data_IF_757551449499
#
_entry.id   IF_757551449499
#
_cell.length_a   1.000
_cell.length_b   1.000
_cell.length_c   1.000
_cell.angle_alpha   90.00
_cell.angle_beta   90.00
_cell.angle_gamma   90.00
#
_symmetry.space_group_name_H-M   'P 1'
#
loop_
_entity.id
_entity.type
_entity.pdbx_description
1 polymer ?
#
# COMPACT_ATOMS: atom_id res chain seq x y z
N UNK A 1 -25.31 -12.70 29.66
CA UNK A 1 -25.01 -11.55 30.24
C UNK A 1 -24.36 -12.01 31.86
N UNK A 2 -22.61 -11.76 31.30
CA UNK A 2 -21.16 -11.97 32.18
C UNK A 2 -20.76 -10.60 32.56
N UNK A 3 -21.44 -10.36 33.88
CA UNK A 3 -20.53 -8.88 34.62
C UNK A 3 -18.64 -8.83 34.77
N UNK A 4 -18.71 -7.62 34.60
CA UNK A 4 -16.83 -7.75 33.98
C UNK A 4 -16.71 -6.97 35.79
N UNK A 5 -15.99 -7.19 36.64
CA UNK A 5 -15.92 -7.03 37.66
C UNK A 5 -14.62 -5.59 37.59
N UNK A 6 -15.20 -4.20 38.43
CA UNK A 6 -14.31 -3.01 37.98
C UNK A 6 -13.16 -3.69 38.79
N UNK A 7 -11.99 -2.80 38.31
CA UNK A 7 -10.52 -2.29 38.64
C UNK A 7 -10.83 -1.07 38.93
N UNK A 8 -10.83 -0.62 40.18
CA UNK A 8 -10.59 0.84 40.95
C UNK A 8 -9.31 1.27 40.66
N UNK A 9 -9.31 2.39 39.90
CA UNK A 9 -7.56 3.34 40.02
C UNK A 9 -8.32 4.51 41.09
N UNK A 10 -7.08 4.54 42.31
CA UNK A 10 -7.17 5.57 42.96
C UNK A 10 -6.64 6.50 42.72
N UNK A 11 -7.19 7.92 42.37
CA UNK A 11 -6.67 9.28 42.29
C UNK A 11 -5.95 9.61 44.13
N UNK A 12 -5.00 10.62 43.90
CA UNK A 12 -4.78 12.00 44.08
C UNK A 12 -4.13 12.76 43.71
N UNK A 13 -4.40 14.33 43.74
CA UNK A 13 -3.74 15.26 43.94
C UNK A 13 -3.66 16.02 42.44
N UNK A 14 -5.28 16.78 42.27
CA UNK A 14 -5.06 17.55 41.60
C UNK A 14 -5.81 19.04 41.99
N UNK A 15 -5.22 19.54 43.34
CA UNK A 15 -5.73 20.84 44.13
C UNK A 15 -4.68 21.92 44.06
N UNK A 16 -5.13 22.82 43.40
CA UNK A 16 -4.61 23.86 43.47
C UNK A 16 -4.98 25.17 42.38
N UNK A 17 -5.21 25.23 41.76
CA UNK A 17 -5.61 26.27 40.77
C UNK A 17 -7.14 26.99 40.70
N UNK A 18 -7.67 27.86 41.86
CA UNK A 18 -8.99 28.97 41.57
C UNK A 18 -8.76 29.85 40.18
N UNK A 19 -9.68 29.50 39.26
CA UNK A 19 -9.83 30.60 38.51
C UNK A 19 -10.54 31.38 39.34
N UNK A 20 -10.00 33.06 38.79
CA UNK A 20 -10.26 34.65 39.23
C UNK A 20 -10.32 34.62 37.84
N UNK A 21 -11.74 35.37 37.79
CA UNK A 21 -12.17 35.87 36.42
C UNK A 21 -11.95 37.62 36.43
N UNK A 22 -10.63 37.91 35.82
CA UNK A 22 -10.50 39.86 35.97
C UNK A 22 -10.48 39.93 34.23
N UNK A 23 -11.72 40.73 34.28
CA UNK A 23 -11.58 41.28 32.94
C UNK A 23 -10.78 43.04 33.07
N UNK A 24 -10.03 42.53 32.07
CA UNK A 24 -8.83 44.22 31.71
C UNK A 24 -8.40 43.85 30.45
N UNK A 25 -8.13 45.23 29.99
CA UNK A 25 -7.37 45.65 28.23
C UNK A 25 -6.64 44.95 28.26
N UNK A 26 -5.99 44.30 26.42
CA UNK A 26 -4.85 44.12 26.65
C UNK A 26 -3.73 45.20 26.32
N UNK A 27 -3.03 45.48 26.39
CA UNK A 27 -1.55 46.22 26.43
C UNK A 27 -0.87 45.59 25.11
N UNK A 28 -0.93 45.94 23.58
CA UNK A 28 -0.22 45.74 22.60
C UNK A 28 1.11 46.75 22.48
N UNK A 29 2.13 45.45 22.23
CA UNK A 29 3.38 46.21 22.09
C UNK A 29 4.13 45.61 23.55
N UNK A 30 5.03 44.17 23.49
CA UNK A 30 6.55 44.32 23.09
C UNK A 30 6.31 42.33 23.22
N UNK A 31 6.56 42.03 21.77
CA UNK A 31 7.38 40.84 21.43
C UNK A 31 7.19 41.21 19.93
N UNK A 32 8.82 41.42 20.14
CA UNK A 32 9.22 41.32 18.67
C UNK A 32 10.75 41.61 18.72
N UNK A 33 11.48 40.51 17.56
CA UNK A 33 13.07 40.72 17.20
C UNK A 33 14.05 39.73 17.81
N UNK A 34 13.67 38.51 18.23
CA UNK A 34 14.35 37.58 18.50
C UNK A 34 13.66 35.76 18.54
N UNK A 35 12.57 35.70 18.66
CA UNK A 35 11.84 34.38 18.11
C UNK A 35 11.00 33.93 17.13
N UNK A 36 11.52 35.01 15.83
CA UNK A 36 10.76 35.05 14.24
C UNK A 36 11.54 33.84 13.46
N UNK A 37 12.89 34.03 13.53
CA UNK A 37 14.16 33.38 13.11
C UNK A 37 13.93 31.94 13.43
N UNK A 38 13.25 31.17 14.39
CA UNK A 38 13.78 29.67 14.60
C UNK A 38 12.44 29.10 14.25
N UNK A 39 11.45 29.57 14.62
CA UNK A 39 10.02 29.33 14.46
C UNK A 39 10.00 29.44 12.89
N UNK A 40 10.22 29.80 12.09
CA UNK A 40 10.03 30.08 10.36
C UNK A 40 11.18 28.64 10.07
N UNK A 41 12.29 28.73 10.32
CA UNK A 41 13.22 27.16 9.82
C UNK A 41 12.35 25.52 10.80
N UNK A 42 11.24 25.80 11.14
CA UNK A 42 10.71 24.46 11.63
C UNK A 42 9.39 24.29 10.67
N UNK A 43 8.79 25.24 9.80
CA UNK A 43 7.62 25.14 9.31
C UNK A 43 8.29 25.26 7.44
N UNK A 44 9.75 25.44 6.83
CA UNK A 44 9.71 25.73 5.63
C UNK A 44 10.64 24.12 5.27
N UNK A 45 10.58 23.88 5.65
CA UNK A 45 11.16 22.47 5.23
C UNK A 45 10.07 21.32 4.50
N UNK A 46 8.86 21.78 4.04
CA UNK A 46 8.46 20.72 3.75
C UNK A 46 8.02 21.10 2.37
N UNK A 47 8.82 20.24 1.53
CA UNK A 47 8.01 19.50 0.31
C UNK A 47 7.48 20.32 -0.97
N UNK A 48 7.85 21.31 -1.22
CA UNK A 48 7.13 21.75 -2.82
C UNK A 48 8.05 21.13 -3.45
N UNK A 49 7.52 19.92 -3.66
CA UNK A 49 8.03 19.22 -5.06
C UNK A 49 7.48 20.15 -6.54
N UNK A 50 9.06 20.44 -7.01
CA UNK A 50 8.36 21.10 -8.13
C UNK A 50 8.49 19.98 -9.33
N UNK A 51 6.96 19.83 -9.74
CA UNK A 51 6.87 19.29 -10.37
C UNK A 51 7.33 19.10 -12.16
N UNK A 52 8.15 20.30 -12.15
CA UNK A 52 7.74 20.41 -13.77
C UNK A 52 9.62 19.90 -14.07
N UNK A 53 10.05 18.84 -13.89
CA UNK A 53 11.07 17.97 -14.81
C UNK A 53 11.15 16.25 -14.76
N UNK A 54 11.85 16.09 -15.89
CA UNK A 54 11.92 14.44 -16.37
C UNK A 54 12.28 13.67 -15.18
N UNK A 55 11.57 12.28 -16.11
CA UNK A 55 11.41 11.76 -15.19
C UNK A 55 12.81 10.94 -14.22
N UNK A 56 13.60 10.64 -14.83
CA UNK A 56 15.29 10.58 -13.78
C UNK A 56 15.27 11.84 -12.92
N UNK A 57 15.49 12.90 -13.31
CA UNK A 57 14.63 14.28 -12.14
C UNK A 57 13.36 13.64 -11.06
N UNK A 58 12.46 12.99 -11.06
CA UNK A 58 11.51 12.95 -10.61
C UNK A 58 11.62 12.26 -9.28
N UNK A 59 12.22 11.15 -9.21
CA UNK A 59 12.84 10.20 -8.51
C UNK A 59 14.04 11.00 -7.86
N UNK A 60 14.80 11.36 -8.35
CA UNK A 60 16.37 12.63 -7.63
C UNK A 60 16.09 13.63 -7.32
N UNK A 61 14.69 14.07 -7.48
CA UNK A 61 13.69 15.21 -6.23
C UNK A 61 13.23 15.14 -4.98
N UNK A 62 12.99 13.96 -4.91
CA UNK A 62 12.38 13.22 -3.42
C UNK A 62 13.44 12.88 -2.74
N UNK A 63 13.00 13.53 -1.22
CA UNK A 63 13.99 13.53 -0.36
C UNK A 63 14.69 12.24 -0.47
N UNK A 64 15.94 11.95 0.49
CA UNK A 64 16.44 10.45 -0.03
C UNK A 64 15.99 9.53 1.07
N UNK A 65 15.30 10.06 2.28
CA UNK A 65 14.61 9.58 3.14
C UNK A 65 13.54 8.52 2.60
N UNK A 66 12.52 9.47 1.19
CA UNK A 66 11.48 8.99 0.85
C UNK A 66 11.49 6.99 -0.09
N UNK A 67 12.82 6.71 0.45
CA UNK A 67 12.72 5.46 0.09
C UNK A 67 13.24 4.90 -1.82
N UNK A 68 12.72 6.26 -2.13
CA UNK A 68 13.25 6.60 -3.82
C UNK A 68 14.21 5.90 -4.23
N UNK A 69 15.45 6.43 -3.49
CA UNK A 69 16.83 5.90 -3.75
C UNK A 69 17.81 4.85 -3.71
N UNK A 70 16.91 4.02 -2.37
CA UNK A 70 17.42 3.20 -1.99
C UNK A 70 17.89 1.78 -2.50
N UNK A 71 17.96 1.35 -3.85
CA UNK A 71 19.02 0.96 -4.95
C UNK A 71 19.49 1.58 -6.03
N UNK A 72 19.65 3.29 -5.86
CA UNK A 72 20.00 3.89 -6.45
C UNK A 72 21.91 3.50 -7.27
N UNK A 73 21.99 3.80 -8.26
CA UNK A 73 21.00 3.92 -9.61
C UNK A 73 20.47 3.07 -10.24
N UNK A 74 20.38 1.89 -9.84
CA UNK A 74 20.02 0.52 -10.33
C UNK A 74 18.57 0.78 -9.92
N UNK A 75 17.51 1.62 -10.09
CA UNK A 75 16.27 1.35 -10.45
C UNK A 75 14.88 1.36 -11.66
N UNK A 76 14.56 0.20 -11.96
CA UNK A 76 13.90 0.24 -12.77
C UNK A 76 12.65 0.87 -13.17
N UNK A 77 12.12 0.85 -14.41
CA UNK A 77 10.91 1.53 -15.17
C UNK A 77 10.13 0.54 -15.86
N UNK A 78 10.91 -0.42 -15.97
CA UNK A 78 10.20 -1.60 -17.16
C UNK A 78 10.51 -2.78 -16.61
N UNK A 79 9.49 -4.02 -17.27
CA UNK A 79 10.50 -5.34 -16.34
C UNK A 79 11.77 -5.76 -16.70
N UNK A 80 12.58 -5.51 -15.88
CA UNK A 80 13.71 -6.55 -16.77
C UNK A 80 13.93 -7.92 -16.66
N UNK A 81 14.55 -8.17 -18.09
CA UNK A 81 14.51 -9.51 -18.16
C UNK A 81 14.60 -10.67 -16.98
N UNK A 82 15.30 -10.36 -16.13
CA UNK A 82 15.32 -11.33 -14.66
C UNK A 82 14.65 -11.75 -13.66
N UNK A 83 13.11 -10.55 -13.96
CA UNK A 83 12.03 -10.51 -13.74
C UNK A 83 10.96 -10.62 -13.74
N UNK A 84 11.05 -10.83 -15.51
CA UNK A 84 10.13 -11.62 -16.52
C UNK A 84 9.27 -12.97 -15.52
N UNK A 85 7.99 -13.02 -15.83
CA UNK A 85 7.37 -13.53 -14.61
C UNK A 85 7.33 -14.98 -15.09
N UNK A 86 7.18 -15.33 -16.84
CA UNK A 86 7.53 -16.58 -17.05
C UNK A 86 8.83 -17.40 -17.08
N UNK A 87 9.66 -16.37 -16.36
CA UNK A 87 11.19 -17.09 -16.33
C UNK A 87 11.35 -17.60 -14.35
N UNK A 88 10.11 -16.83 -13.55
CA UNK A 88 10.10 -16.79 -12.25
C UNK A 88 8.59 -17.24 -11.52
N UNK A 89 8.59 -18.87 -12.04
CA UNK A 89 7.76 -19.22 -11.93
C UNK A 89 7.50 -19.59 -10.15
N UNK A 90 5.60 -19.34 -10.40
CA UNK A 90 5.08 -20.13 -8.95
C UNK A 90 5.24 -21.37 -8.80
N UNK A 91 5.78 -21.78 -7.22
CA UNK A 91 5.17 -23.21 -7.32
C UNK A 91 3.68 -23.89 -7.55
N UNK A 92 3.13 -24.98 -7.90
CA UNK A 92 2.37 -25.46 -7.86
C UNK A 92 1.47 -26.41 -7.29
N UNK A 93 0.23 -26.18 -6.91
CA UNK A 93 -0.84 -25.13 -7.03
C UNK A 93 -0.46 -23.92 -6.79
N UNK A 94 -0.96 -22.74 -7.33
CA UNK A 94 -1.05 -21.60 -6.46
C UNK A 94 -2.12 -20.64 -6.77
N UNK A 95 -2.78 -20.53 -5.60
CA UNK A 95 -4.50 -20.04 -5.71
C UNK A 95 -4.02 -18.30 -5.37
N UNK A 96 -4.41 -17.10 -6.16
CA UNK A 96 -4.30 -15.62 -5.69
C UNK A 96 -5.92 -15.25 -5.68
N UNK A 97 -5.93 -14.15 -4.89
CA UNK A 97 -6.98 -12.76 -5.19
C UNK A 97 -6.28 -11.50 -5.41
N UNK A 98 -6.31 -10.65 -6.46
CA UNK A 98 -6.22 -9.38 -6.92
C UNK A 98 -7.34 -8.87 -6.71
N UNK A 99 -7.62 -7.51 -5.49
CA UNK A 99 -8.29 -6.88 -5.95
C UNK A 99 -8.43 -5.23 -6.67
N UNK A 100 -9.39 -4.76 -6.99
CA UNK A 100 -9.18 -3.78 -8.05
C UNK A 100 -8.77 -4.19 -9.42
N UNK A 101 -8.94 -5.19 -10.40
CA UNK A 101 -7.94 -5.69 -10.99
C UNK A 101 -8.75 -5.33 -12.80
N UNK A 102 -9.20 -4.72 -12.78
CA UNK A 102 -10.55 -4.63 -14.23
C UNK A 102 -9.38 -3.71 -15.02
N UNK A 103 -8.41 -2.69 -14.47
CA UNK A 103 -7.47 -2.68 -14.78
C UNK A 103 -5.92 -1.86 -14.37
N UNK A 104 -5.27 -0.99 -15.18
CA UNK A 104 -3.92 -0.62 -14.43
C UNK A 104 -3.16 -1.73 -13.88
N UNK A 105 -2.64 -1.54 -12.57
CA UNK A 105 -1.51 -2.04 -11.56
C UNK A 105 -2.34 -3.54 -11.20
N UNK A 106 -3.49 -3.47 -11.14
CA UNK A 106 -4.04 -4.80 -10.76
C UNK A 106 -4.68 -6.04 -11.78
N UNK A 107 -4.84 -5.51 -13.15
CA UNK A 107 -5.08 -6.34 -14.03
C UNK A 107 -3.40 -6.89 -14.39
N UNK A 108 -2.44 -5.81 -14.20
CA UNK A 108 -1.17 -6.12 -14.67
C UNK A 108 -0.46 -7.14 -13.63
N UNK A 109 -0.85 -7.19 -12.35
CA UNK A 109 -0.64 -7.76 -11.60
C UNK A 109 -0.83 -9.75 -11.90
N UNK A 110 -2.43 -9.34 -12.14
CA UNK A 110 -3.17 -10.10 -12.34
C UNK A 110 -2.37 -11.35 -13.81
N UNK A 111 -1.99 -10.55 -14.60
CA UNK A 111 -1.67 -11.44 -15.52
C UNK A 111 0.00 -11.79 -15.37
N UNK A 112 1.01 -10.86 -14.62
CA UNK A 112 2.22 -11.41 -14.26
C UNK A 112 2.16 -12.96 -13.37
N UNK A 113 0.78 -13.54 -12.88
CA UNK A 113 -0.15 -14.24 -11.97
C UNK A 113 0.21 -15.47 -12.48
N UNK A 114 -0.27 -15.28 -14.09
CA UNK A 114 -1.13 -16.34 -14.68
C UNK A 114 -0.01 -16.22 -15.41
N UNK A 115 1.48 -15.48 -16.01
CA UNK A 115 2.42 -15.92 -16.69
C UNK A 115 3.43 -16.88 -15.92
N UNK A 116 3.73 -16.61 -14.48
CA UNK A 116 3.95 -17.25 -13.58
C UNK A 116 3.54 -18.51 -13.41
N UNK A 117 2.28 -18.94 -14.00
CA UNK A 117 1.72 -19.93 -14.05
C UNK A 117 0.84 -20.48 -12.67
N UNK A 118 0.35 -19.29 -11.92
CA UNK A 118 -0.91 -19.34 -10.85
C UNK A 118 -1.86 -20.45 -11.71
N UNK A 119 -2.40 -21.56 -10.43
CA UNK A 119 -3.54 -22.18 -11.06
C UNK A 119 -4.88 -21.49 -11.01
N UNK A 120 -5.18 -20.52 -9.90
CA UNK A 120 -6.43 -20.29 -9.38
C UNK A 120 -6.10 -18.69 -9.36
N UNK A 121 -6.57 -17.93 -9.93
CA UNK A 121 -7.04 -16.37 -9.33
C UNK A 121 -8.56 -16.31 -9.86
N UNK A 122 -8.49 -15.08 -8.78
CA UNK A 122 -9.87 -14.50 -8.43
C UNK A 122 -9.59 -12.88 -8.37
N UNK A 123 -10.14 -12.46 -9.03
CA UNK A 123 -10.15 -10.64 -9.29
C UNK A 123 -11.36 -10.04 -9.75
N UNK A 124 -11.11 -8.85 -8.65
CA UNK A 124 -12.30 -8.23 -8.10
C UNK A 124 -12.18 -6.99 -8.66
N UNK A 125 -13.46 -6.53 -9.33
CA UNK A 125 -13.90 -4.80 -9.25
C UNK A 125 -15.11 -4.20 -8.66
N UNK A 126 -15.49 -2.91 -8.51
CA UNK A 126 -16.69 -2.66 -8.41
C UNK A 126 -17.58 -3.35 -9.34
N UNK A 127 -17.46 -2.72 -10.31
CA UNK A 127 -18.36 -3.59 -11.90
C UNK A 127 -17.89 -4.96 -12.23
N UNK A 128 -18.72 -5.83 -12.17
CA UNK A 128 -18.29 -7.42 -13.34
C UNK A 128 -18.24 -7.25 -14.27
N UNK A 129 -18.57 -6.18 -15.25
CA UNK A 129 -18.39 -6.44 -16.53
C UNK A 129 -17.03 -5.47 -16.80
N UNK A 130 -16.80 -5.16 -16.00
CA UNK A 130 -15.32 -4.21 -16.28
C UNK A 130 -14.03 -5.50 -16.27
N UNK A 131 -14.34 -6.73 -15.15
CA UNK A 131 -13.41 -7.27 -15.40
C UNK A 131 -13.38 -8.68 -16.39
N UNK A 132 -14.25 -8.33 -17.25
CA UNK A 132 -14.66 -9.16 -18.77
C UNK A 132 -12.93 -9.14 -19.52
N UNK A 133 -12.36 -8.21 -20.22
CA UNK A 133 -11.55 -8.24 -20.54
C UNK A 133 -10.14 -8.70 -20.08
N UNK A 134 -9.67 -8.38 -18.37
CA UNK A 134 -8.77 -8.85 -17.86
C UNK A 134 -8.64 -10.70 -17.76
N UNK A 135 -10.42 -10.87 -17.36
CA UNK A 135 -10.39 -12.45 -17.48
C UNK A 135 -9.99 -12.97 -18.83
N UNK A 136 -10.60 -12.52 -19.74
CA UNK A 136 -10.21 -12.75 -21.05
C UNK A 136 -8.79 -13.29 -21.32
N UNK A 137 -7.60 -11.89 -21.06
CA UNK A 137 -6.34 -11.54 -21.03
C UNK A 137 -5.54 -13.19 -20.43
N UNK A 138 -6.41 -13.72 -19.40
CA UNK A 138 -6.00 -14.54 -18.64
C UNK A 138 -6.27 -15.70 -18.90
N UNK A 139 -7.40 -16.07 -19.21
CA UNK A 139 -7.49 -17.67 -19.73
C UNK A 139 -7.15 -17.61 -21.33
N UNK A 140 -6.14 -16.75 -21.88
CA UNK A 140 -5.79 -16.65 -23.47
C UNK A 140 -4.07 -16.78 -22.56
N UNK A 141 -3.65 -16.93 -21.60
CA UNK A 141 -2.26 -17.27 -21.33
C UNK A 141 -2.07 -19.08 -21.05
N UNK A 142 -3.17 -19.31 -20.06
CA UNK A 142 -3.25 -20.89 -20.07
C UNK A 142 -4.63 -20.99 -19.72
N UNK A 143 -4.35 -22.20 -20.82
CA UNK A 143 -6.15 -22.77 -20.29
C UNK A 143 -6.44 -23.64 -19.39
N UNK A 144 -5.51 -24.02 -18.44
CA UNK A 144 -5.62 -24.41 -17.26
C UNK A 144 -5.94 -23.90 -16.01
N UNK A 145 -5.97 -22.68 -16.19
CA UNK A 145 -6.06 -21.78 -14.79
C UNK A 145 -7.74 -21.43 -14.30
N UNK A 146 -8.04 -21.43 -13.57
CA UNK A 146 -9.42 -21.08 -12.96
C UNK A 146 -9.41 -19.75 -12.71
N UNK A 147 -9.70 -19.09 -13.39
CA UNK A 147 -10.36 -17.74 -12.72
C UNK A 147 -11.55 -17.10 -13.02
N UNK A 148 -11.62 -16.73 -11.88
CA UNK A 148 -12.96 -16.46 -11.05
C UNK A 148 -13.55 -14.83 -10.65
N UNK A 149 -14.41 -14.36 -11.65
CA UNK A 149 -14.27 -12.55 -11.25
C UNK A 149 -15.79 -12.25 -10.78
N UNK A 150 -15.39 -11.13 -9.83
CA UNK A 150 -16.40 -10.91 -8.67
C UNK A 150 -16.70 -9.21 -8.55
N UNK A 151 -17.95 -9.30 -8.60
CA UNK A 151 -18.21 -8.01 -8.08
C UNK A 151 -18.21 -7.67 -6.89
N UNK A 152 -17.22 -6.42 -6.35
CA UNK A 152 -16.52 -6.19 -4.77
C UNK A 152 -16.30 -4.97 -4.52
N UNK A 153 -17.18 -4.29 -3.85
CA UNK A 153 -16.89 -3.52 -3.32
C UNK A 153 -15.67 -3.11 -1.63
N UNK A 154 -14.23 -2.64 -1.70
CA UNK A 154 -13.78 -3.22 -0.75
C UNK A 154 -14.00 -1.99 0.04
N UNK A 155 -14.96 -1.40 0.03
CA UNK A 155 -14.99 -0.13 1.18
C UNK A 155 -16.33 -0.88 2.04
N UNK A 156 -16.28 -1.99 1.75
CA UNK A 156 -17.61 -2.74 2.69
C UNK A 156 -17.32 -4.31 3.14
N UNK A 157 -17.43 -4.80 4.05
CA UNK A 157 -16.69 -5.80 4.27
C UNK A 157 -17.50 -7.29 4.16
N UNK A 158 -19.09 -6.83 3.60
CA UNK A 158 -19.55 -8.16 3.18
C UNK A 158 -18.93 -8.11 1.52
N UNK A 159 -18.19 -7.08 1.08
CA UNK A 159 -17.47 -7.94 -0.04
C UNK A 159 -16.24 -9.07 0.11
N UNK A 160 -15.48 -8.57 0.95
CA UNK A 160 -14.99 -9.76 1.59
C UNK A 160 -15.21 -11.02 2.65
N UNK A 161 -16.29 -10.82 2.94
CA UNK A 161 -17.05 -12.38 3.41
C UNK A 161 -17.13 -13.07 2.35
N UNK A 162 -17.77 -12.28 1.48
CA UNK A 162 -18.70 -13.12 0.03
C UNK A 162 -17.15 -13.73 -1.17
N UNK A 163 -16.21 -13.11 -0.97
CA UNK A 163 -14.91 -13.51 -1.56
C UNK A 163 -14.50 -14.63 -0.97
N UNK A 164 -14.52 -14.72 0.64
CA UNK A 164 -14.08 -16.04 1.22
C UNK A 164 -14.76 -17.22 1.46
N UNK A 165 -16.15 -17.25 1.07
CA UNK A 165 -17.29 -17.86 0.53
C UNK A 165 -17.20 -18.72 -0.85
N UNK A 166 -16.50 -17.69 -2.02
CA UNK A 166 -15.83 -18.30 -2.92
C UNK A 166 -14.74 -19.18 -2.94
N UNK A 167 -13.47 -18.21 -2.18
CA UNK A 167 -12.29 -19.29 -2.01
C UNK A 167 -12.74 -21.00 -1.07
N UNK A 168 -13.57 -20.85 -0.52
CA UNK A 168 -14.44 -21.84 0.11
C UNK A 168 -14.56 -22.62 -1.01
N UNK A 169 -15.81 -22.26 -1.20
CA UNK A 169 -16.44 -23.36 -2.76
C UNK A 169 -15.69 -23.52 -4.17
N UNK A 170 -14.84 -22.71 -4.31
CA UNK A 170 -13.80 -22.62 -5.88
C UNK A 170 -12.16 -23.42 -5.54
N UNK A 171 -11.91 -23.49 -3.98
CA UNK A 171 -10.63 -23.46 -4.34
C UNK A 171 -10.45 -24.32 -2.40
N UNK A 172 -11.77 -24.78 -2.14
CA UNK A 172 -11.40 -25.56 -0.97
C UNK A 172 -10.96 -24.81 0.26
N UNK A 173 -11.03 -23.84 0.27
CA UNK A 173 -10.46 -23.06 1.88
C UNK A 173 -9.42 -22.64 1.09
N UNK A 174 -8.20 -22.81 0.27
CA UNK A 174 -6.70 -22.48 0.38
C UNK A 174 -6.36 -21.23 -0.52
N UNK A 175 -5.85 -20.45 0.22
CA UNK A 175 -5.09 -19.16 -0.49
C UNK A 175 -3.94 -19.04 -0.28
N UNK A 176 -3.14 -19.16 -1.39
CA UNK A 176 -1.73 -18.70 -1.05
C UNK A 176 -1.36 -16.88 -1.12
N UNK A 177 -2.13 -16.32 -1.95
CA UNK A 177 -1.89 -15.02 -1.88
C UNK A 177 -2.74 -14.17 -1.88
N UNK A 178 -2.94 -12.99 -1.43
CA UNK A 178 -3.94 -11.85 -1.26
C UNK A 178 -2.84 -10.73 -1.62
N UNK A 179 -3.47 -9.90 -2.73
CA UNK A 179 -3.13 -8.62 -3.38
C UNK A 179 -4.16 -7.52 -3.19
N UNK A 180 -3.87 -6.87 -1.63
CA UNK A 180 -4.86 -5.51 -1.94
C UNK A 180 -4.25 -4.81 -2.23
N UNK A 181 -4.85 -4.85 -4.16
CA UNK A 181 -4.48 -3.34 -5.47
C UNK A 181 -5.48 -2.42 -4.94
N UNK A 182 -6.61 -2.78 -4.40
CA UNK A 182 -7.85 -1.91 -4.77
C UNK A 182 -7.61 -0.67 -3.93
N UNK A 183 -7.51 1.01 -4.61
CA UNK A 183 -8.08 1.42 -4.00
C UNK A 183 -7.90 2.76 -4.78
N UNK A 184 -7.99 4.25 -4.20
CA UNK A 184 -8.66 5.44 -4.84
C UNK A 184 -7.94 6.69 -4.37
N UNK A 185 -6.90 7.48 -5.11
CA UNK A 185 -6.50 8.73 -5.02
C UNK A 185 -6.79 9.75 -4.55
N UNK A 186 -8.11 10.19 -5.14
CA UNK A 186 -8.93 11.34 -5.21
C UNK A 186 -10.24 10.80 -6.12
N UNK A 187 -11.01 11.55 -5.63
CA UNK A 187 -12.49 11.64 -6.36
C UNK A 187 -12.98 13.13 -6.90
N UNK A 188 -11.81 14.22 -6.73
CA UNK A 188 -12.28 15.21 -7.23
C UNK A 188 -11.12 16.40 -6.47
N UNK A 189 -10.99 17.66 -7.33
CA UNK A 189 -9.78 18.68 -7.32
C UNK A 189 -9.22 19.05 -5.81
N UNK A 190 -10.64 18.68 -4.77
CA UNK A 190 -10.45 19.12 -3.46
C UNK A 190 -9.06 18.30 -2.80
N UNK A 191 -9.08 17.30 -3.01
CA UNK A 191 -8.10 16.55 -2.60
C UNK A 191 -6.69 17.19 -2.01
N UNK A 192 -6.20 17.80 -3.17
CA UNK A 192 -5.12 18.55 -2.70
C UNK A 192 -5.10 19.90 -1.40
N UNK A 193 -6.54 20.52 -1.81
CA UNK A 193 -6.72 21.83 -1.02
C UNK A 193 -5.86 21.78 0.34
N UNK A 194 -5.91 22.71 0.89
CA UNK A 194 -5.89 22.76 2.60
C UNK A 194 -7.19 22.23 3.28
N UNK A 195 -6.60 21.73 4.59
CA UNK A 195 -7.65 20.73 5.27
C UNK A 195 -9.21 21.50 5.65
N UNK A 196 -9.18 22.48 5.58
CA UNK A 196 -10.00 23.46 5.68
C UNK A 196 -10.86 23.84 4.63
N UNK A 197 -10.18 23.55 3.46
CA UNK A 197 -11.36 23.78 2.21
C UNK A 197 -11.18 22.34 1.41
N UNK A 198 -10.84 21.22 1.97
CA UNK A 198 -10.90 19.88 1.43
C UNK A 198 -12.33 19.52 1.31
N UNK A 199 -13.07 19.00 0.64
CA UNK A 199 -14.46 18.10 0.85
C UNK A 199 -14.19 16.69 1.64
N UNK A 200 -14.39 16.56 3.05
CA UNK A 200 -14.16 15.74 3.69
C UNK A 200 -14.13 13.93 3.01
N UNK A 201 -15.12 14.07 2.07
CA UNK A 201 -15.23 12.94 1.31
C UNK A 201 -13.64 12.29 0.30
N UNK A 202 -13.21 13.38 0.36
CA UNK A 202 -11.30 13.20 0.01
C UNK A 202 -10.22 12.55 1.03
N UNK A 203 -11.20 12.81 2.60
CA UNK A 203 -10.15 12.11 3.35
C UNK A 203 -10.93 10.90 3.12
N UNK A 204 -11.93 10.90 3.64
CA UNK A 204 -13.13 9.54 4.08
C UNK A 204 -12.89 8.53 3.06
N UNK A 205 -13.18 8.85 1.49
CA UNK A 205 -13.28 7.76 0.71
C UNK A 205 -12.18 6.94 0.95
N UNK A 206 -10.34 7.23 0.80
CA UNK A 206 -9.53 7.04 0.71
C UNK A 206 -9.12 5.64 1.77
N UNK A 207 -9.89 6.80 3.02
CA UNK A 207 -9.78 5.62 4.39
C UNK A 207 -10.77 4.35 4.10
N UNK A 208 -12.18 4.54 3.62
CA UNK A 208 -12.61 3.56 3.41
C UNK A 208 -12.39 1.85 2.71
N UNK A 209 -11.64 2.56 1.56
CA UNK A 209 -11.14 1.97 0.08
C UNK A 209 -9.62 1.09 0.50
N UNK A 210 -9.24 2.08 0.60
CA UNK A 210 -7.33 1.72 0.84
C UNK A 210 -6.99 1.24 2.27
N UNK A 211 -7.65 1.75 3.27
CA UNK A 211 -7.37 1.24 4.47
C UNK A 211 -8.00 0.49 5.02
N UNK A 212 -9.59 0.74 5.48
CA UNK A 212 -10.22 -0.37 6.01
C UNK A 212 -10.70 -1.59 5.12
N UNK A 213 -10.69 -1.32 3.52
CA UNK A 213 -11.26 -2.40 2.67
C UNK A 213 -9.73 -3.44 2.89
N UNK A 214 -8.46 -3.26 2.94
CA UNK A 214 -7.27 -3.98 2.93
C UNK A 214 -7.62 -4.77 4.55
N UNK A 215 -8.01 -4.15 5.58
CA UNK A 215 -7.78 -4.72 6.87
C UNK A 215 -9.06 -5.91 6.48
N UNK A 216 -10.82 -5.33 6.11
CA UNK A 216 -11.74 -6.22 5.73
C UNK A 216 -10.74 -7.36 5.16
N UNK A 217 -10.52 -7.51 3.89
CA UNK A 217 -9.84 -8.10 2.97
C UNK A 217 -8.96 -9.62 3.80
N UNK A 218 -7.97 -8.93 4.60
CA UNK A 218 -6.94 -9.41 5.55
C UNK A 218 -7.62 -10.49 6.42
N UNK A 219 -8.10 -9.60 7.20
CA UNK A 219 -9.31 -10.21 8.61
C UNK A 219 -10.09 -11.91 7.88
N UNK A 220 -10.70 -11.63 6.85
CA UNK A 220 -11.58 -12.49 6.53
C UNK A 220 -11.07 -13.75 5.53
N UNK A 221 -10.08 -13.30 5.04
CA UNK A 221 -9.06 -14.21 3.88
C UNK A 221 -8.23 -15.10 4.96
N UNK A 222 -7.13 -14.09 5.85
CA UNK A 222 -6.09 -14.64 6.82
C UNK A 222 -6.63 -16.34 7.17
N UNK A 223 -7.81 -16.73 7.01
CA UNK A 223 -8.36 -17.90 7.50
C UNK A 223 -7.66 -18.89 6.22
N UNK A 224 -8.19 -18.33 5.40
CA UNK A 224 -7.61 -19.15 3.89
C UNK A 224 -6.44 -19.13 3.52
N UNK A 225 -5.57 -18.32 4.12
CA UNK A 225 -4.17 -18.35 3.91
C UNK A 225 -3.53 -19.37 4.71
N UNK A 226 -3.79 -19.08 6.31
CA UNK A 226 -3.53 -20.06 7.24
C UNK A 226 -3.91 -21.42 6.78
N UNK A 227 -5.11 -22.00 6.10
CA UNK A 227 -5.35 -22.93 5.60
C UNK A 227 -4.75 -23.71 4.45
N UNK A 228 -3.50 -23.04 3.90
CA UNK A 228 -3.04 -23.08 2.67
C UNK A 228 -2.10 -24.70 3.01
N UNK A 229 -1.51 -25.37 2.51
CA UNK A 229 -0.81 -26.40 2.98
C UNK A 229 0.84 -26.43 2.86
N UNK A 230 0.84 -24.85 2.19
CA UNK A 230 2.27 -24.18 1.91
C UNK A 230 2.71 -23.62 2.89
N UNK A 231 4.66 -23.97 3.37
CA UNK A 231 5.17 -23.42 4.62
C UNK A 231 5.27 -21.79 4.09
N UNK A 232 4.93 -21.46 3.42
CA UNK A 232 4.90 -19.77 2.50
C UNK A 232 3.33 -19.20 2.33
N UNK A 233 2.96 -18.02 2.87
CA UNK A 233 1.91 -17.57 2.33
C UNK A 233 1.83 -15.82 2.34
N UNK A 234 1.58 -15.24 1.35
CA UNK A 234 1.69 -13.55 1.32
C UNK A 234 0.49 -12.92 1.42
N UNK A 235 0.50 -11.81 1.82
CA UNK A 235 -0.30 -10.75 1.58
C UNK A 235 0.48 -9.67 0.76
N UNK A 236 0.07 -9.02 0.20
CA UNK A 236 0.46 -7.65 -0.90
C UNK A 236 -0.53 -6.60 -0.66
N UNK A 237 0.45 -6.15 0.26
CA UNK A 237 -0.80 -4.39 0.23
C UNK A 237 0.00 -3.30 -0.72
N UNK A 238 -0.66 -2.90 -1.98
CA UNK A 238 -0.60 -1.98 -2.51
C UNK A 238 -0.35 -0.02 -2.51
N UNK A 239 0.88 0.15 -1.29
CA UNK A 239 0.53 1.16 -0.61
C UNK A 239 1.12 2.43 -1.84
N UNK A 240 1.90 3.21 -1.75
CA UNK A 240 2.54 4.20 -2.71
C UNK A 240 3.50 5.18 -1.58
N UNK A 241 4.38 5.27 -2.55
CA UNK A 241 5.58 6.38 -2.24
C UNK A 241 4.78 7.80 -1.34
N UNK A 242 3.44 8.05 -1.47
CA UNK A 242 2.97 8.97 -0.60
C UNK A 242 2.35 8.51 0.64
N UNK A 243 3.09 7.42 1.42
CA UNK A 243 2.80 7.01 2.86
C UNK A 243 4.61 7.83 3.49
N UNK A 244 6.05 8.02 2.39
CA UNK A 244 7.00 8.57 3.00
C UNK A 244 6.92 10.49 2.41
N UNK A 245 5.91 10.87 1.70
CA UNK A 245 6.50 11.90 1.38
C UNK A 245 4.35 12.95 1.07
N UNK A 246 4.33 14.39 1.08
CA UNK A 246 3.43 14.75 1.01
C UNK A 246 2.53 14.20 -0.53
N UNK A 247 1.44 14.46 -0.58
CA UNK A 247 0.54 13.89 -1.49
C UNK A 247 -1.08 14.52 -1.01
N UNK A 248 -1.74 13.85 -1.81
CA UNK A 248 -3.22 14.14 -1.36
C UNK A 248 -3.43 13.34 0.08
N UNK A 249 -4.70 14.14 0.85
CA UNK A 249 -4.43 14.28 2.05
C UNK A 249 -4.50 12.44 3.07
N UNK A 250 -5.93 12.58 2.41
CA UNK A 250 -6.44 11.31 2.73
C UNK A 250 -5.79 9.59 1.85
N UNK A 251 -5.35 9.86 0.67
CA UNK A 251 -4.52 9.29 0.38
C UNK A 251 -2.99 8.90 0.88
N UNK A 252 -2.45 9.61 1.44
CA UNK A 252 -1.26 9.42 1.81
C UNK A 252 -1.22 8.78 2.78
N UNK A 253 -2.43 9.34 4.23
CA UNK A 253 -2.73 8.91 5.34
C UNK A 253 -2.96 6.99 4.83
N UNK A 254 -3.60 7.00 4.38
CA UNK A 254 -4.30 5.53 3.71
C UNK A 254 -3.05 5.06 3.64
N UNK A 255 -2.18 5.02 2.74
CA UNK A 255 -1.15 4.31 2.39
C UNK A 255 -0.01 4.40 4.09
N UNK A 256 0.43 5.18 4.21
CA UNK A 256 0.99 5.37 5.83
C UNK A 256 0.68 4.52 6.63
N UNK A 257 -0.99 4.30 6.79
CA UNK A 257 -2.07 3.06 7.87
C UNK A 257 -1.51 1.78 7.34
N UNK A 258 -1.25 1.72 5.72
CA UNK A 258 -1.21 0.53 5.19
C UNK A 258 -0.07 0.02 5.80
N UNK A 259 1.04 0.63 5.33
CA UNK A 259 2.50 0.33 5.67
C UNK A 259 2.26 -0.06 7.54
N UNK A 260 1.79 0.47 7.97
CA UNK A 260 2.05 0.03 9.37
C UNK A 260 0.60 -1.42 9.69
N UNK A 261 -0.35 -1.73 8.81
CA UNK A 261 -1.32 -2.46 8.83
C UNK A 261 -0.11 -3.81 8.61
N UNK A 262 0.83 -3.96 7.62
CA UNK A 262 1.42 -5.05 6.71
C UNK A 262 1.91 -5.32 8.04
N UNK A 263 3.07 -4.03 8.80
CA UNK A 263 4.02 -4.85 9.65
C UNK A 263 2.79 -5.58 11.22
N UNK A 264 1.69 -4.89 11.37
CA UNK A 264 1.22 -5.72 12.26
C UNK A 264 0.85 -7.00 11.98
N UNK A 265 0.16 -7.02 10.66
CA UNK A 265 -0.31 -8.82 10.27
C UNK A 265 1.53 -9.68 10.63
N UNK A 266 2.61 -8.95 10.15
CA UNK A 266 3.64 -9.71 9.96
C UNK A 266 4.18 -10.10 11.41
N UNK A 267 3.93 -9.24 12.52
CA UNK A 267 4.06 -9.42 13.66
C UNK A 267 3.43 -10.06 13.96
N UNK A 268 2.19 -10.72 13.52
CA UNK A 268 0.97 -11.48 14.67
C UNK A 268 0.94 -12.90 13.71
N UNK A 269 1.52 -12.48 12.50
CA UNK A 269 1.32 -13.95 11.96
C UNK A 269 2.25 -14.43 10.82
N UNK A 270 3.76 -13.99 11.07
CA UNK A 270 4.98 -14.49 10.44
C UNK A 270 5.73 -15.48 11.15
N UNK A 271 5.32 -16.22 12.58
CA UNK A 271 5.43 -17.20 12.98
C UNK A 271 4.37 -18.55 12.11
N UNK A 272 3.51 -17.94 11.86
CA UNK A 272 2.17 -19.11 10.93
C UNK A 272 2.56 -18.90 9.52
N UNK A 273 4.08 -18.42 8.84
CA UNK A 273 4.12 -18.84 7.60
C UNK A 273 3.93 -17.49 6.76
N UNK A 274 2.92 -15.88 7.47
CA UNK A 274 2.46 -15.23 6.72
C UNK A 274 3.25 -14.07 6.73
N UNK A 275 3.54 -14.05 5.23
CA UNK A 275 4.39 -13.17 5.02
C UNK A 275 3.70 -12.07 4.27
N UNK A 276 3.99 -10.79 5.04
CA UNK A 276 3.11 -9.42 4.41
C UNK A 276 3.90 -7.98 4.41
N UNK A 277 3.53 -7.60 3.08
CA UNK A 277 4.81 -6.45 2.65
C UNK A 277 3.65 -5.02 2.25
N UNK A 278 4.10 -4.14 2.48
CA UNK A 278 3.41 -2.84 1.78
C UNK A 278 4.50 -2.72 0.55
N UNK A 279 3.51 -2.70 -1.06
CA UNK A 279 4.75 -2.15 -1.96
C UNK A 279 4.46 -0.87 -2.45
N UNK A 280 5.11 0.27 -3.32
CA UNK A 280 4.56 1.03 -3.94
C UNK A 280 4.76 0.74 -5.08
N UNK A 281 3.69 1.10 -6.10
CA UNK A 281 3.53 0.36 -7.17
C UNK A 281 4.67 0.77 -8.34
N UNK A 282 5.35 2.01 -8.53
CA UNK A 282 5.78 3.03 -9.22
C UNK A 282 5.04 3.88 -9.40
N UNK A 283 5.18 5.36 -10.16
CA UNK A 283 4.31 5.85 -10.73
C UNK A 283 4.10 5.50 -12.48
N UNK A 284 2.71 5.02 -12.13
CA UNK A 284 2.05 4.27 -13.39
C UNK A 284 0.82 5.13 -13.71
N UNK A 285 0.51 5.55 -14.87
CA UNK A 285 -0.32 6.29 -15.20
C UNK A 285 -0.80 5.34 -16.90
N UNK A 286 -1.50 4.98 -16.95
CA UNK A 286 -2.10 3.85 -18.09
C UNK A 286 -2.34 5.10 -19.45
N UNK A 287 -2.15 5.17 -20.83
CA UNK A 287 -1.66 6.26 -21.56
C UNK A 287 -3.82 6.46 -21.67
N UNK A 288 -4.20 5.42 -21.56
CA UNK A 288 -5.83 5.74 -22.28
C UNK A 288 -6.17 6.21 -21.12
N UNK A 289 -5.80 6.78 -19.97
CA UNK A 289 -6.80 6.89 -18.33
C UNK A 289 -6.53 8.21 -18.56
N UNK A 290 -7.69 9.06 -18.11
CA UNK A 290 -7.83 10.28 -17.41
C UNK A 290 -6.86 10.16 -16.09
N UNK A 291 -6.45 11.69 -16.15
CA UNK A 291 -5.48 12.37 -15.07
C UNK A 291 -5.94 12.40 -13.93
N UNK A 292 -5.82 11.49 -13.36
CA UNK A 292 -6.55 11.80 -11.52
C UNK A 292 -7.13 13.12 -10.91
N UNK A 293 -8.27 13.49 -10.40
CA UNK A 293 -8.48 14.66 -10.24
C UNK A 293 -7.68 15.55 -9.08
N UNK A 294 -7.34 16.57 -9.23
CA UNK A 294 -6.28 17.40 -9.09
C UNK A 294 -4.99 17.23 -9.26
N UNK A 295 -4.76 16.18 -9.85
CA UNK A 295 -3.04 16.20 -10.58
C UNK A 295 -2.95 16.85 -11.53
N UNK A 296 -1.73 17.83 -11.75
CA UNK A 296 -1.71 18.40 -13.05
C UNK A 296 -0.87 18.03 -13.98
N UNK A 297 -1.05 18.58 -15.20
CA UNK A 297 -0.82 17.89 -16.61
C UNK A 297 0.21 17.21 -16.61
N UNK A 298 1.40 17.77 -15.95
CA UNK A 298 2.74 17.22 -15.81
C UNK A 298 2.73 15.55 -15.72
N UNK A 299 2.31 15.31 -14.51
CA UNK A 299 1.46 13.67 -13.60
C UNK A 299 2.33 13.29 -15.21
N UNK A 300 1.78 13.28 -16.06
CA UNK A 300 1.91 12.41 -17.75
C UNK A 300 3.38 12.05 -17.69
N UNK A 301 4.36 13.04 -17.51
CA UNK A 301 5.90 13.15 -17.94
C UNK A 301 6.69 12.20 -16.98
N UNK A 302 6.09 12.55 -15.43
CA UNK A 302 6.85 11.76 -14.82
C UNK A 302 6.00 9.98 -14.27
N UNK A 303 5.07 10.03 -14.70
CA UNK A 303 4.54 8.56 -14.75
C UNK A 303 4.63 7.59 -15.76
N UNK A 304 6.12 6.98 -15.82
CA UNK A 304 6.59 6.26 -17.07
C UNK A 304 6.75 5.14 -16.59
N UNK A 305 6.58 4.76 -15.37
CA UNK A 305 6.65 2.84 -15.20
C UNK A 305 5.56 2.06 -15.72
N UNK A 306 6.19 0.87 -16.08
CA UNK A 306 5.24 0.32 -16.34
C UNK A 306 4.31 -0.92 -15.87
N UNK A 307 3.15 -0.77 -15.69
CA UNK A 307 2.26 -1.65 -15.13
C UNK A 307 2.45 -2.89 -14.47
N UNK A 308 3.08 -3.62 -15.18
CA UNK A 308 3.64 -5.20 -15.09
C UNK A 308 4.84 -5.14 -14.09
N UNK A 309 5.90 -4.08 -14.02
CA UNK A 309 7.06 -3.61 -13.48
C UNK A 309 6.25 -4.46 -11.35
N UNK A 310 5.56 -3.86 -11.28
CA UNK A 310 4.92 -4.00 -9.91
C UNK A 310 4.78 -5.69 -9.56
N UNK A 311 4.10 -6.04 -10.45
CA UNK A 311 3.71 -8.00 -10.96
C UNK A 311 4.89 -8.23 -11.42
N UNK A 312 5.54 -8.00 -11.74
CA UNK A 312 6.88 -8.84 -11.86
C UNK A 312 7.70 -8.99 -10.13
N UNK A 313 7.50 -7.85 -10.06
CA UNK A 313 8.43 -7.83 -8.55
C UNK A 313 7.83 -8.04 -7.61
N UNK A 314 6.61 -8.39 -7.34
CA UNK A 314 5.52 -9.08 -6.32
C UNK A 314 6.25 -10.48 -6.49
N UNK A 315 5.96 -10.98 -8.04
CA UNK A 315 6.29 -12.55 -8.42
C UNK A 315 7.74 -13.22 -7.72
N UNK A 316 8.97 -11.90 -7.51
CA UNK A 316 9.93 -12.06 -7.74
C UNK A 316 10.32 -12.37 -5.77
N UNK A 317 9.18 -11.76 -4.88
CA UNK A 317 9.30 -11.46 -3.63
C UNK A 317 8.74 -13.29 -3.74
N UNK A 318 7.23 -13.36 -3.98
CA UNK A 318 6.37 -14.12 -3.33
C UNK A 318 6.69 -15.84 -3.98
N UNK A 319 7.52 -16.11 -5.26
CA UNK A 319 8.36 -17.20 -5.50
C UNK A 319 9.11 -18.17 -4.42
N UNK A 320 9.72 -17.33 -3.38
CA UNK A 320 11.10 -17.62 -2.71
C UNK A 320 10.53 -18.40 -1.80
N UNK A 321 11.33 -19.43 -1.11
CA UNK A 321 11.45 -19.95 0.38
C UNK A 321 10.92 -18.88 1.33
N UNK A 322 10.41 -19.15 2.52
CA UNK A 322 10.53 -18.28 3.62
C UNK A 322 12.13 -17.82 3.95
N UNK A 323 12.94 -18.89 4.57
CA UNK A 323 14.17 -18.15 4.94
C UNK A 323 15.27 -17.53 3.84
N UNK A 324 14.77 -16.87 2.75
CA UNK A 324 15.09 -15.99 1.64
C UNK A 324 14.48 -14.77 1.34
N UNK A 325 13.25 -14.63 2.23
CA UNK A 325 12.41 -13.61 2.09
C UNK A 325 11.88 -12.86 3.69
N UNK A 326 11.97 -13.87 4.63
CA UNK A 326 11.15 -13.58 6.09
C UNK A 326 12.36 -11.93 6.54
N UNK A 327 12.85 -11.90 6.29
CA UNK A 327 13.84 -10.31 6.43
C UNK A 327 12.91 -9.47 6.07
N UNK A 328 12.32 -9.24 4.67
CA UNK A 328 11.63 -8.16 4.21
C UNK A 328 10.33 -8.27 5.12
N UNK A 329 9.62 -9.21 5.79
CA UNK A 329 8.20 -9.28 6.48
C UNK A 329 7.97 -8.51 7.34
N UNK A 330 6.88 -7.71 6.94
CA UNK A 330 6.21 -6.29 8.02
C UNK A 330 7.27 -4.97 7.23
N UNK A 331 7.60 -4.84 6.19
CA UNK A 331 8.37 -3.54 5.93
C UNK A 331 7.43 -3.34 4.32
N UNK A 332 7.91 -2.05 4.05
CA UNK A 332 7.78 -1.11 2.85
C UNK A 332 8.74 -1.57 1.65
N UNK A 333 7.95 -1.73 0.22
CA UNK A 333 9.56 -1.36 -0.50
C UNK A 333 8.18 -1.03 -1.67
N UNK A 334 9.08 -1.08 -2.84
CA UNK A 334 9.48 -0.13 -3.41
C UNK A 334 9.52 -0.93 -5.16
N UNK A 335 8.76 -1.13 -6.18
CA UNK A 335 8.84 -2.01 -6.96
C UNK A 335 9.91 -1.69 -8.31
N UNK A 336 10.20 -0.33 -8.41
CA UNK A 336 10.70 0.12 -8.96
C UNK A 336 12.78 0.48 -8.80
N UNK A 337 13.04 -0.46 -7.33
CA UNK A 337 14.37 -0.89 -6.86
C UNK A 337 14.78 -2.11 -7.43
N UNK A 338 15.78 -2.27 -8.00
CA UNK A 338 16.65 -3.46 -8.44
C UNK A 338 16.94 -4.84 -7.39
N UNK A 339 16.11 -5.05 -7.60
CA UNK A 339 15.88 -6.82 -7.11
C UNK A 339 16.91 -7.68 -6.18
N UNK A 340 18.72 -7.32 -7.06
CA UNK A 340 19.66 -7.92 -6.60
C UNK A 340 20.18 -6.75 -6.07
N UNK A 341 20.30 -5.65 -5.75
CA UNK A 341 20.80 -5.08 -4.88
C UNK A 341 19.96 -4.93 -3.76
N UNK A 342 18.58 -4.87 -3.89
CA UNK A 342 17.96 -5.29 -2.43
C UNK A 342 18.59 -6.13 -1.49
N UNK A 343 18.66 -7.00 -2.46
CA UNK A 343 19.13 -8.83 -1.70
C UNK A 343 20.45 -8.31 -1.20
N UNK A 344 21.57 -7.50 -1.60
CA UNK A 344 22.58 -7.41 -1.20
C UNK A 344 23.08 -6.76 -0.37
N UNK A 345 21.46 -5.48 0.41
CA UNK A 345 21.48 -4.79 1.75
C UNK A 345 21.01 -5.63 2.61
N UNK A 346 20.46 -7.26 2.42
CA UNK A 346 20.00 -7.49 3.71
C UNK A 346 20.13 -7.08 4.95
N UNK A 347 21.45 -7.51 5.42
CA UNK A 347 22.61 -7.07 6.89
C UNK A 347 22.31 -5.69 7.26
N UNK A 348 22.13 -4.63 6.06
CA UNK A 348 21.68 -3.24 6.41
C UNK A 348 20.36 -2.61 6.66
N UNK A 349 19.46 -3.73 6.39
CA UNK A 349 17.53 -3.60 6.24
C UNK A 349 17.57 -4.05 7.64
N UNK A 350 18.17 -5.64 7.96
CA UNK A 350 18.01 -6.11 9.35
C UNK A 350 18.59 -5.34 10.79
N UNK A 351 19.92 -5.13 10.49
CA UNK A 351 20.61 -4.49 11.33
C UNK A 351 19.80 -3.23 11.60
N UNK A 352 19.97 -2.22 11.01
CA UNK A 352 19.02 -0.86 11.12
C UNK A 352 17.62 -1.02 11.11
N UNK A 353 17.17 -2.29 11.03
CA UNK A 353 15.74 -2.86 10.99
C UNK A 353 14.50 -1.30 10.31
N UNK A 354 15.40 -1.42 9.21
CA UNK A 354 14.71 -0.11 7.99
C UNK A 354 13.82 -0.44 7.46
N UNK A 355 13.21 0.00 6.11
CA UNK A 355 12.05 0.46 5.98
C UNK A 355 10.59 -0.19 6.76
N UNK A 356 10.46 0.10 7.68
CA UNK A 356 9.43 0.12 8.35
C UNK A 356 9.42 2.08 9.07
N UNK A 357 7.92 1.49 9.13
CA UNK A 357 7.24 3.47 10.42
C UNK A 357 8.18 3.42 11.85
N UNK A 358 8.57 3.88 11.90
CA UNK A 358 9.49 4.05 13.22
C UNK A 358 9.83 5.68 13.91
N UNK A 359 9.39 6.28 14.96
CA UNK A 359 9.88 7.24 15.47
C UNK A 359 11.37 7.10 16.01
N UNK A 360 12.04 8.32 15.60
CA UNK A 360 13.81 8.20 15.55
C UNK A 360 13.70 9.12 17.17
N UNK A 361 14.01 8.55 18.18
CA UNK A 361 13.91 9.13 19.67
C UNK A 361 15.78 9.50 20.12
#
# INVERSE_FOLDING_TARGET
>A
MRRYHGVRIDRPLLQGYKYSAHRGPFPTNIINKKLSSSIHRVFHNTTNLNMDSFADNFILSLPPWSGSRFTYPHINHSVPPSLSPSKNLLPQPFTAIVTGASRGIGAAISKCLAHAGATGIIITARKLESLSTTKQELESISKDIKVVAMAADNSKEESAISIKETVEEEFGGKLDLLVNNAGIVSTNESAFKAMHEMDASQFEIPIMTNLLGRFYMSKHLLPCLLASDRPTKSIVNISSIGSNISGPLGFSISAMATNRLSQRVAESYGKDGVFCVAVHPGAVLPKDEDIPPGFPPSVKEWSKDAPELCGSFVISLIRREWQEREWLNGRYLDCTWDVDELWKKKEEVVEGDKLRVKLIV
#
